data_IF_703640982014
#
_entry.id   IF_703640982014
#
_cell.length_a   1.000
_cell.length_b   1.000
_cell.length_c   1.000
_cell.angle_alpha   90.00
_cell.angle_beta   90.00
_cell.angle_gamma   90.00
#
_symmetry.space_group_name_H-M   'P 1'
#
loop_
_entity.id
_entity.type
_entity.pdbx_description
1 polymer ?
#
# COMPACT_ATOMS: atom_id res chain seq x y z
N UNK A 1 -23.89 4.60 -11.40
CA UNK A 1 -25.05 3.31 -11.26
C UNK A 1 -25.65 3.12 -10.42
N UNK A 2 -25.64 3.91 -8.95
CA UNK A 2 -26.41 3.49 -8.24
C UNK A 2 -27.67 4.59 -8.30
N UNK A 3 -28.03 5.72 -9.11
CA UNK A 3 -28.70 6.87 -8.71
C UNK A 3 -30.50 5.91 -9.58
N UNK A 4 -30.09 5.54 -11.36
CA UNK A 4 -30.42 5.29 -12.04
C UNK A 4 -31.28 3.45 -11.41
N UNK A 5 -30.47 3.19 -10.65
CA UNK A 5 -30.97 1.63 -10.29
C UNK A 5 -32.23 1.66 -9.19
N UNK A 6 -31.88 3.05 -8.29
CA UNK A 6 -33.05 3.07 -6.99
C UNK A 6 -34.02 3.89 -8.19
N UNK A 7 -33.96 4.33 -9.15
CA UNK A 7 -35.38 4.75 -10.04
C UNK A 7 -35.63 3.46 -10.77
N UNK A 8 -35.20 2.22 -10.67
CA UNK A 8 -35.93 1.30 -11.42
C UNK A 8 -35.05 1.06 -12.74
N UNK A 9 -34.36 2.05 -13.27
CA UNK A 9 -34.23 2.17 -14.43
C UNK A 9 -33.10 1.41 -15.26
N UNK A 10 -32.64 0.97 -13.52
CA UNK A 10 -31.16 -0.38 -13.91
C UNK A 10 -32.07 -1.44 -13.47
N UNK A 11 -31.64 -3.07 -14.61
CA UNK A 11 -31.25 -4.20 -13.81
C UNK A 11 -30.03 -4.40 -12.85
N UNK A 12 -30.36 -5.25 -11.46
CA UNK A 12 -29.48 -5.44 -11.04
C UNK A 12 -27.75 -5.67 -11.40
N UNK A 13 -27.90 -6.57 -13.13
CA UNK A 13 -26.53 -6.81 -13.99
C UNK A 13 -25.89 -5.62 -14.47
N UNK A 14 -26.82 -4.20 -14.61
CA UNK A 14 -26.78 -3.38 -15.34
C UNK A 14 -25.93 -2.20 -14.12
N UNK A 15 -26.28 -2.41 -13.39
CA UNK A 15 -26.21 -1.73 -12.19
C UNK A 15 -24.64 -2.55 -11.75
N UNK A 16 -24.54 -3.35 -11.70
CA UNK A 16 -22.90 -4.09 -11.37
C UNK A 16 -22.20 -3.61 -12.35
N UNK A 17 -22.42 -3.76 -13.33
CA UNK A 17 -21.16 -3.84 -14.79
C UNK A 17 -21.08 -2.26 -15.15
N UNK A 18 -21.98 -1.25 -14.53
CA UNK A 18 -21.96 0.19 -14.53
C UNK A 18 -21.19 0.76 -13.31
N UNK A 19 -21.12 -0.16 -11.80
CA UNK A 19 -20.67 0.24 -10.75
C UNK A 19 -19.02 0.13 -10.77
N UNK A 20 -18.57 -1.19 -11.36
CA UNK A 20 -17.64 -1.40 -11.14
C UNK A 20 -16.69 -0.98 -12.24
N UNK A 21 -16.96 -1.12 -12.93
CA UNK A 21 -15.87 0.08 -14.34
C UNK A 21 -15.28 1.42 -13.52
N UNK A 22 -15.73 2.03 -12.61
CA UNK A 22 -14.98 3.16 -12.62
C UNK A 22 -13.30 1.99 -11.73
N UNK A 23 -13.97 1.55 -10.85
CA UNK A 23 -12.87 0.77 -9.99
C UNK A 23 -12.27 -0.05 -10.24
N UNK A 24 -12.68 -0.44 -11.72
CA UNK A 24 -11.35 -1.28 -12.29
C UNK A 24 -10.34 -0.51 -13.15
N UNK A 25 -10.90 0.72 -13.48
CA UNK A 25 -9.97 1.72 -13.87
C UNK A 25 -9.12 2.15 -13.20
N UNK A 26 -9.50 2.55 -11.47
CA UNK A 26 -8.72 2.29 -10.86
C UNK A 26 -7.39 1.75 -10.26
N UNK A 27 -8.10 0.33 -10.60
CA UNK A 27 -7.53 -0.69 -10.46
C UNK A 27 -6.30 -0.94 -11.56
N UNK A 28 -6.54 -0.40 -12.67
CA UNK A 28 -5.63 -0.73 -13.95
C UNK A 28 -4.69 0.35 -13.72
N UNK A 29 -4.79 1.84 -13.27
CA UNK A 29 -3.85 2.48 -13.08
C UNK A 29 -2.71 2.49 -11.74
N UNK A 30 -3.44 1.65 -11.07
CA UNK A 30 -2.11 1.44 -10.02
C UNK A 30 -1.50 0.10 -10.02
N UNK A 31 -1.97 -0.82 -10.97
CA UNK A 31 -1.01 -2.08 -11.08
C UNK A 31 -0.41 -1.99 -12.22
N UNK A 32 0.73 -2.43 -12.11
CA UNK A 32 1.82 -2.56 -12.44
C UNK A 32 1.24 -3.77 -13.87
N UNK A 33 1.89 -3.30 -15.02
CA UNK A 33 1.93 -4.49 -16.54
C UNK A 33 2.44 -5.48 -16.17
N UNK A 34 4.06 -5.94 -14.88
CA UNK A 34 4.58 -7.18 -15.07
C UNK A 34 3.40 -8.21 -13.59
N UNK A 35 2.88 -7.45 -12.17
CA UNK A 35 1.78 -8.09 -11.55
C UNK A 35 1.09 -8.77 -12.45
N UNK A 36 0.30 -7.98 -13.25
CA UNK A 36 -0.85 -7.97 -14.20
C UNK A 36 -0.97 -9.49 -15.06
N UNK A 37 0.53 -9.53 -15.83
CA UNK A 37 0.89 -10.27 -16.73
C UNK A 37 1.28 -11.76 -15.94
N UNK A 38 2.22 -11.52 -14.79
CA UNK A 38 1.86 -12.76 -13.79
C UNK A 38 0.67 -13.34 -13.20
N UNK A 39 -0.11 -12.67 -13.01
CA UNK A 39 -1.82 -13.24 -13.00
C UNK A 39 -2.22 -13.86 -13.94
N UNK A 40 -2.32 -12.56 -15.21
CA UNK A 40 -2.78 -13.45 -16.69
C UNK A 40 -2.04 -15.33 -16.84
N UNK A 41 -0.88 -14.76 -16.78
CA UNK A 41 -0.26 -16.38 -17.28
C UNK A 41 -0.76 -17.41 -16.51
N UNK A 42 -0.84 -17.27 -15.05
CA UNK A 42 -1.40 -17.92 -13.99
C UNK A 42 -2.96 -18.71 -14.03
N UNK A 43 -3.65 -17.66 -14.79
CA UNK A 43 -4.86 -18.09 -14.67
C UNK A 43 -5.15 -18.79 -16.00
N UNK A 44 -3.95 -19.24 -17.08
CA UNK A 44 -3.30 -19.65 -18.42
C UNK A 44 -4.65 -18.89 -19.33
N UNK A 45 -4.68 -17.96 -19.19
CA UNK A 45 -5.59 -16.78 -20.42
C UNK A 45 -5.25 -16.72 -21.52
N UNK A 46 -5.61 -16.48 -22.65
CA UNK A 46 -4.65 -15.74 -23.87
C UNK A 46 -4.62 -14.56 -23.27
N UNK A 47 -3.03 -14.33 -24.14
CA UNK A 47 -2.52 -12.51 -24.51
C UNK A 47 -3.87 -11.66 -24.59
N UNK A 48 -4.32 -10.83 -23.88
CA UNK A 48 -4.75 -9.95 -23.50
C UNK A 48 -4.72 -8.55 -24.73
N UNK A 49 -5.46 -8.63 -25.48
CA UNK A 49 -5.29 -6.98 -26.54
C UNK A 49 -5.30 -6.09 -26.07
N UNK A 50 -6.55 -5.65 -25.15
CA UNK A 50 -6.91 -4.67 -24.37
C UNK A 50 -7.24 -5.09 -22.83
N UNK A 51 -7.38 -3.82 -21.91
CA UNK A 51 -7.30 -3.89 -20.74
C UNK A 51 -8.96 -4.48 -20.34
N UNK A 52 -10.13 -4.15 -20.89
CA UNK A 52 -11.22 -5.17 -21.11
C UNK A 52 -11.26 -6.83 -20.97
N UNK A 53 -10.27 -7.17 -21.90
CA UNK A 53 -10.15 -8.51 -22.04
C UNK A 53 -10.07 -8.91 -20.81
N UNK A 54 -9.10 -8.34 -19.81
CA UNK A 54 -8.50 -8.80 -18.60
C UNK A 54 -10.24 -9.18 -17.51
N UNK A 55 -10.13 -10.17 -17.14
CA UNK A 55 -11.29 -10.37 -15.72
C UNK A 55 -11.09 -9.71 -14.80
N UNK A 56 -12.17 -9.36 -14.08
CA UNK A 56 -12.16 -8.83 -12.91
C UNK A 56 -11.26 -9.65 -11.29
N UNK A 57 -11.49 -10.97 -11.88
CA UNK A 57 -11.10 -12.15 -10.97
C UNK A 57 -9.54 -12.43 -10.96
N UNK A 58 -8.90 -11.54 -12.00
CA UNK A 58 -7.29 -11.72 -12.01
C UNK A 58 -6.61 -10.11 -11.76
N UNK A 59 -7.70 -9.09 -12.44
CA UNK A 59 -7.51 -7.94 -12.14
C UNK A 59 -7.23 -7.39 -10.28
N UNK A 60 -8.40 -8.14 -9.52
CA UNK A 60 -8.16 -8.27 -8.00
C UNK A 60 -6.70 -8.36 -7.47
N UNK A 61 -6.47 -9.62 -7.95
CA UNK A 61 -5.35 -9.92 -6.99
C UNK A 61 -4.07 -9.75 -7.30
N UNK A 62 -4.07 -9.21 -8.78
CA UNK A 62 -2.77 -8.29 -9.34
C UNK A 62 -2.90 -7.02 -8.82
N UNK A 63 -3.73 -6.25 -8.41
CA UNK A 63 -3.65 -5.14 -7.84
C UNK A 63 -3.33 -5.22 -6.37
N UNK A 64 -4.28 -5.89 -5.89
CA UNK A 64 -3.62 -6.22 -4.31
C UNK A 64 -2.16 -6.50 -3.82
N UNK A 65 -1.33 -7.90 -5.12
CA UNK A 65 0.48 -7.96 -4.86
C UNK A 65 0.47 -6.81 -5.16
N UNK A 66 0.41 -5.78 -5.90
CA UNK A 66 1.19 -4.79 -6.02
C UNK A 66 1.18 -3.66 -5.26
N UNK A 67 -0.15 -3.70 -4.45
CA UNK A 67 -0.39 -2.47 -3.48
C UNK A 67 0.47 -3.26 -2.14
N UNK A 68 0.12 -4.10 -1.61
CA UNK A 68 0.93 -5.33 -0.75
C UNK A 68 2.73 -4.69 -0.86
N UNK A 69 3.18 -4.94 -2.50
CA UNK A 69 5.05 -4.83 -2.29
C UNK A 69 4.89 -2.74 -1.99
N UNK A 70 3.99 -2.37 -2.54
CA UNK A 70 3.98 -0.44 -2.49
C UNK A 70 4.05 -0.54 -0.64
N UNK A 71 3.33 -1.05 0.06
CA UNK A 71 2.86 -1.16 1.28
C UNK A 71 4.22 -1.17 2.55
N UNK A 72 4.71 -2.65 1.65
CA UNK A 72 5.64 -3.10 2.22
C UNK A 72 7.44 -1.97 1.85
N UNK A 73 6.92 -1.37 0.83
CA UNK A 73 8.60 -1.03 0.26
C UNK A 73 8.54 0.80 1.24
N UNK A 74 6.94 1.60 1.79
CA UNK A 74 6.87 2.71 2.04
C UNK A 74 7.40 1.93 3.59
N UNK A 75 6.20 0.91 4.21
CA UNK A 75 6.98 0.70 5.96
C UNK A 75 8.60 0.62 5.76
N UNK A 76 9.41 -0.04 4.99
CA UNK A 76 10.69 0.03 5.26
C UNK A 76 11.35 1.29 5.08
N UNK A 77 11.00 1.90 4.30
CA UNK A 77 11.13 3.17 4.60
C UNK A 77 11.06 4.32 5.72
N UNK A 78 9.55 4.15 6.19
CA UNK A 78 9.52 4.63 7.41
C UNK A 78 9.88 3.59 8.83
N UNK A 79 10.52 2.42 8.34
CA UNK A 79 11.08 1.99 9.48
C UNK A 79 12.62 2.48 9.51
N UNK A 80 13.59 3.06 8.26
CA UNK A 80 14.71 2.71 8.62
C UNK A 80 15.78 4.16 9.78
N UNK A 81 15.00 5.31 9.35
CA UNK A 81 15.46 6.30 10.39
C UNK A 81 15.28 6.02 12.35
N UNK A 82 13.59 5.04 12.33
CA UNK A 82 14.15 4.19 13.64
C UNK A 82 14.80 3.51 13.92
N UNK A 83 15.19 2.69 13.23
CA UNK A 83 16.15 1.70 13.42
C UNK A 83 18.02 2.08 13.73
N UNK A 84 18.07 3.31 12.77
CA UNK A 84 19.33 4.66 13.45
C UNK A 84 19.22 4.65 14.24
N UNK A 85 17.86 5.25 14.95
CA UNK A 85 17.70 5.77 16.14
C UNK A 85 18.12 4.13 17.63
N UNK A 86 17.46 3.32 17.09
CA UNK A 86 17.80 2.18 17.79
C UNK A 86 19.53 1.63 18.23
N UNK A 87 20.10 1.85 16.84
CA UNK A 87 21.82 1.17 16.56
C UNK A 87 22.48 2.52 17.51
N UNK A 88 22.33 4.02 17.08
CA UNK A 88 23.07 4.50 17.95
C UNK A 88 22.46 4.51 19.26
N UNK A 89 21.37 4.54 19.85
CA UNK A 89 21.05 4.47 21.58
C UNK A 89 21.74 2.88 22.41
N UNK A 90 21.58 2.22 21.40
CA UNK A 90 22.41 0.92 21.99
C UNK A 90 23.86 0.94 21.87
N UNK A 91 24.56 1.88 20.95
CA UNK A 91 25.80 1.69 20.77
C UNK A 91 26.39 2.71 21.85
N UNK A 92 25.77 4.02 22.36
CA UNK A 92 25.87 4.39 23.46
C UNK A 92 25.76 4.26 24.69
N UNK A 93 24.33 3.05 25.08
CA UNK A 93 24.36 2.52 26.21
C UNK A 93 25.31 1.50 26.57
N UNK A 94 25.62 1.08 25.24
CA UNK A 94 27.05 0.36 25.36
C UNK A 94 28.09 0.39 26.18
N UNK A 95 28.71 1.72 25.15
CA UNK A 95 30.12 2.75 25.91
C UNK A 95 29.70 3.08 26.97
N UNK A 96 28.70 3.24 27.88
CA UNK A 96 28.75 4.07 29.28
C UNK A 96 28.48 2.83 30.43
N UNK A 97 28.87 1.42 29.38
CA UNK A 97 28.46 0.38 30.80
C UNK A 97 27.35 -0.35 31.06
N UNK A 98 26.34 0.10 30.65
CA UNK A 98 24.93 -0.14 31.48
C UNK A 98 24.02 -1.17 30.29
N UNK A 99 24.87 -2.77 30.51
CA UNK A 99 24.05 -3.74 29.96
C UNK A 99 22.82 -4.13 30.11
N UNK A 100 22.30 -3.87 31.31
CA UNK A 100 21.51 -4.21 32.26
C UNK A 100 20.07 -3.33 31.46
N UNK A 101 20.11 -2.39 30.89
CA UNK A 101 18.90 -1.49 30.29
C UNK A 101 18.71 -1.73 29.09
N UNK A 102 17.35 -2.01 28.70
CA UNK A 102 16.92 -2.81 27.44
C UNK A 102 16.79 -1.27 26.23
N UNK A 103 17.92 -1.54 25.92
CA UNK A 103 18.26 -0.28 24.72
C UNK A 103 16.84 0.43 24.19
N UNK A 104 15.79 -0.67 23.69
CA UNK A 104 14.47 -0.27 23.26
C UNK A 104 13.75 0.78 24.15
N UNK A 105 13.47 0.59 25.54
CA UNK A 105 13.18 1.73 26.64
C UNK A 105 13.39 2.77 26.52
N UNK A 106 14.87 3.05 26.37
CA UNK A 106 15.58 4.26 26.33
C UNK A 106 15.18 5.06 25.06
N UNK A 107 15.41 4.30 24.05
CA UNK A 107 15.28 4.70 22.46
C UNK A 107 13.53 5.47 22.02
N UNK A 108 13.00 4.81 22.70
CA UNK A 108 11.74 4.63 22.51
C UNK A 108 11.18 6.32 22.49
N UNK A 109 11.50 7.60 23.65
CA UNK A 109 11.08 8.86 23.63
C UNK A 109 12.23 9.54 22.99
N UNK A 110 13.21 9.22 22.17
CA UNK A 110 13.81 9.99 20.97
C UNK A 110 12.62 9.26 19.21
N UNK A 111 12.60 8.51 19.37
CA UNK A 111 11.91 7.93 18.21
C UNK A 111 10.75 8.96 17.84
N UNK A 112 9.86 8.79 19.47
CA UNK A 112 8.39 9.36 19.41
C UNK A 112 8.67 11.38 19.09
N UNK A 113 10.20 12.15 19.78
CA UNK A 113 10.48 12.79 19.44
C UNK A 113 10.59 13.29 18.34
N UNK A 114 11.51 12.90 17.51
CA UNK A 114 11.94 12.52 16.30
C UNK A 114 11.07 12.73 15.29
N UNK A 115 9.63 11.49 15.80
CA UNK A 115 8.73 12.12 14.81
C UNK A 115 7.77 12.58 14.57
N UNK A 116 7.56 13.35 16.05
CA UNK A 116 6.73 14.64 15.79
C UNK A 116 7.73 15.69 15.91
N UNK A 117 8.82 16.12 15.71
CA UNK A 117 9.73 16.98 15.28
C UNK A 117 9.80 17.09 13.52
N UNK A 118 9.46 16.11 12.99
CA UNK A 118 9.22 15.66 11.59
C UNK A 118 8.14 15.76 10.88
N UNK A 119 6.84 16.37 12.09
CA UNK A 119 5.85 15.80 11.57
C UNK A 119 5.08 14.83 10.76
N UNK A 120 5.57 13.25 11.52
CA UNK A 120 5.53 12.08 10.65
C UNK A 120 3.94 11.81 10.68
N UNK A 121 3.34 12.41 11.12
CA UNK A 121 2.11 12.06 10.61
C UNK A 121 1.60 12.70 9.29
N UNK A 122 1.81 14.06 9.06
CA UNK A 122 1.77 14.57 8.13
C UNK A 122 2.10 14.04 6.75
N UNK A 123 3.75 13.69 6.88
CA UNK A 123 4.62 13.15 5.91
C UNK A 123 4.18 11.74 5.48
N UNK A 124 3.11 11.14 6.29
CA UNK A 124 3.06 9.95 5.93
C UNK A 124 1.18 9.38 5.36
N UNK A 125 1.04 10.78 5.45
CA UNK A 125 -0.57 10.82 4.94
C UNK A 125 0.24 11.39 3.52
N UNK A 126 0.43 12.21 3.50
CA UNK A 126 1.16 13.10 2.16
C UNK A 126 1.48 12.05 1.83
N UNK A 127 2.68 11.03 1.90
CA UNK A 127 2.89 9.63 1.34
C UNK A 127 2.16 8.88 0.67
N UNK A 128 1.17 8.33 1.66
CA UNK A 128 0.03 7.62 1.09
C UNK A 128 -0.81 8.27 0.08
N UNK A 129 -1.47 9.35 -0.03
CA UNK A 129 -1.83 10.51 -0.64
C UNK A 129 -1.50 10.37 -2.17
N UNK A 130 0.06 11.12 -2.50
CA UNK A 130 0.80 10.83 -3.30
C UNK A 130 0.87 9.35 -4.29
N UNK A 131 1.24 8.34 -3.29
CA UNK A 131 0.89 7.19 -4.01
C UNK A 131 0.13 6.92 -4.61
N UNK A 132 -1.62 7.18 -4.70
CA UNK A 132 -2.53 6.89 -5.56
C UNK A 132 -2.79 8.18 -6.66
N UNK A 133 -2.06 8.71 -6.53
CA UNK A 133 -1.63 9.97 -7.89
C UNK A 133 -0.83 9.36 -8.60
#
# INVERSE_FOLDING_TARGET
ALQPYLQGELSNEDAYNRGIEPVRQFMFRQTREKDLALFVHLARLPQPRNQTDIPTHVLIPAFIIGELKTGFQMGFLILMPFLIVDMVVSSALMSMGMMMLPPVTISLPFKVLLFVLVDGWHLIARSLVLSFQ
#
